data_IF_758273369620
#
_entry.id   IF_758273369620
#
_cell.length_a   1.000
_cell.length_b   1.000
_cell.length_c   1.000
_cell.angle_alpha   90.00
_cell.angle_beta   90.00
_cell.angle_gamma   90.00
#
_symmetry.space_group_name_H-M   'P 1'
#
loop_
_entity.id
_entity.type
_entity.pdbx_description
1 polymer ?
#
# COMPACT_ATOMS: atom_id res chain seq x y z
N UNK A 1 8.60 17.56 -19.73
CA UNK A 1 7.03 16.87 -19.53
C UNK A 1 7.65 16.23 -18.11
N UNK A 2 6.64 16.66 -17.16
CA UNK A 2 6.19 15.72 -16.22
C UNK A 2 5.85 14.75 -16.89
N UNK A 3 6.21 13.52 -16.91
CA UNK A 3 5.80 12.39 -17.38
C UNK A 3 5.35 11.60 -16.22
N UNK A 4 4.65 11.70 -15.52
CA UNK A 4 3.66 10.48 -14.23
C UNK A 4 4.47 9.10 -14.61
N UNK A 5 4.79 8.38 -13.60
CA UNK A 5 5.35 7.22 -13.55
C UNK A 5 4.50 5.88 -13.59
N UNK A 6 3.94 5.29 -14.30
CA UNK A 6 2.88 4.70 -14.34
C UNK A 6 3.30 3.18 -13.49
N UNK A 7 4.71 2.60 -13.23
CA UNK A 7 5.30 2.04 -12.48
C UNK A 7 5.44 2.57 -11.09
N UNK A 8 5.46 3.69 -11.01
CA UNK A 8 5.42 3.88 -9.32
C UNK A 8 4.01 3.81 -9.08
N UNK A 9 3.08 3.86 -9.86
CA UNK A 9 1.35 3.85 -9.70
C UNK A 9 1.35 2.49 -9.60
N UNK A 10 1.34 2.10 -9.94
CA UNK A 10 1.25 0.50 -10.25
C UNK A 10 1.49 -0.34 -9.48
N UNK A 11 3.17 0.07 -8.70
CA UNK A 11 3.69 -0.25 -6.89
C UNK A 11 2.57 0.41 -6.14
N UNK A 12 2.45 1.20 -5.66
CA UNK A 12 1.03 1.84 -4.46
C UNK A 12 0.07 1.39 -5.07
N UNK A 13 -0.49 0.90 -6.18
CA UNK A 13 -2.08 0.12 -6.28
C UNK A 13 -1.75 -0.96 -5.66
N UNK A 14 -0.20 -2.33 -5.49
CA UNK A 14 -0.15 -3.39 -5.31
C UNK A 14 0.16 -3.15 -3.70
N UNK A 15 0.97 -2.39 -3.54
CA UNK A 15 0.95 -1.58 -2.07
C UNK A 15 -0.50 -1.31 -0.93
N UNK A 16 -1.11 -0.42 -1.89
CA UNK A 16 -2.60 -0.47 -1.47
C UNK A 16 -3.42 -1.52 -1.14
N UNK A 17 -3.46 -2.61 -1.73
CA UNK A 17 -4.06 -3.93 -1.86
C UNK A 17 -3.48 -4.25 -0.37
N UNK A 18 -1.92 -4.77 -0.14
CA UNK A 18 -1.16 -5.61 1.03
C UNK A 18 -1.92 -5.02 1.56
N UNK A 19 -1.60 -3.26 2.36
CA UNK A 19 -2.15 -2.65 3.44
C UNK A 19 -3.35 -2.65 3.94
N UNK A 20 -4.23 -2.33 2.85
CA UNK A 20 -5.46 -2.32 3.36
C UNK A 20 -6.21 -4.07 3.66
N UNK A 21 -5.58 -5.08 3.21
CA UNK A 21 -5.90 -6.20 4.26
C UNK A 21 -4.76 -6.49 5.29
N UNK A 22 -4.08 -6.08 5.44
CA UNK A 22 -3.19 -6.29 6.77
C UNK A 22 -4.32 -5.13 7.53
N UNK A 23 -4.46 -4.03 7.39
CA UNK A 23 -5.57 -3.17 8.19
C UNK A 23 -6.70 -4.16 8.46
N UNK A 24 -7.12 -4.87 7.54
CA UNK A 24 -8.67 -5.83 7.65
C UNK A 24 -8.16 -6.57 8.59
N UNK A 25 -6.62 -7.35 8.42
CA UNK A 25 -6.74 -8.56 9.44
C UNK A 25 -6.38 -8.13 10.53
N UNK A 26 -5.88 -6.93 10.87
CA UNK A 26 -5.75 -6.54 12.21
C UNK A 26 -7.20 -5.75 12.95
N UNK A 27 -8.26 -5.62 12.37
CA UNK A 27 -9.13 -5.17 12.83
C UNK A 27 -9.58 -6.04 13.14
N UNK A 28 -9.57 -7.43 12.09
CA UNK A 28 -10.63 -8.73 12.79
C UNK A 28 -9.91 -9.44 13.35
N UNK A 29 -8.92 -9.69 13.91
CA UNK A 29 -7.84 -10.44 14.72
C UNK A 29 -8.70 -10.33 15.97
N UNK A 30 -8.65 -12.02 16.32
CA UNK A 30 -9.71 -12.11 17.79
C UNK A 30 -8.66 -13.32 18.17
N UNK A 31 -7.38 -13.33 17.54
CA UNK A 31 -6.51 -14.37 17.96
C UNK A 31 -6.01 -14.54 19.24
N UNK A 32 -5.46 -15.45 20.29
CA UNK A 32 -5.54 -15.39 21.34
C UNK A 32 -3.88 -14.75 21.73
N UNK A 33 -2.75 -14.66 20.62
CA UNK A 33 -1.72 -14.01 20.67
C UNK A 33 -1.26 -12.74 20.55
N UNK A 34 -1.72 -11.83 21.80
CA UNK A 34 -1.23 -10.43 22.21
C UNK A 34 -0.63 -9.67 21.50
N UNK A 35 0.67 -10.33 21.41
CA UNK A 35 1.86 -10.22 20.66
C UNK A 35 2.13 -10.03 19.25
N UNK A 36 0.88 -10.99 18.42
CA UNK A 36 0.66 -10.92 17.26
C UNK A 36 -0.12 -10.10 16.74
N UNK A 37 -1.28 -9.65 17.17
CA UNK A 37 -2.27 -8.36 17.18
C UNK A 37 -1.42 -7.30 17.33
N UNK A 38 -0.67 -7.22 17.75
CA UNK A 38 0.22 -6.08 18.18
C UNK A 38 1.43 -5.76 17.04
N UNK A 39 2.05 -7.12 16.68
CA UNK A 39 2.78 -6.81 15.08
C UNK A 39 2.02 -6.59 13.85
N UNK A 40 0.86 -7.05 13.87
CA UNK A 40 -0.11 -6.79 12.75
C UNK A 40 -0.70 -5.15 12.80
N UNK A 41 -0.97 -4.72 13.50
CA UNK A 41 -1.68 -3.56 14.23
C UNK A 41 -0.32 -2.22 13.42
N UNK A 42 1.40 -2.72 14.17
CA UNK A 42 2.42 -1.58 14.13
C UNK A 42 2.22 -2.22 12.51
N UNK A 43 2.61 -3.06 11.38
CA UNK A 43 2.61 -3.09 10.42
C UNK A 43 1.88 -2.18 9.52
N UNK A 44 0.13 -2.63 9.76
CA UNK A 44 -0.69 -1.57 9.25
C UNK A 44 -0.26 -0.29 9.12
N UNK A 45 0.15 -0.01 10.80
CA UNK A 45 0.35 1.27 10.97
C UNK A 45 1.61 2.65 9.87
N UNK A 46 2.42 1.31 10.01
CA UNK A 46 3.98 1.83 9.07
C UNK A 46 3.39 1.80 7.68
N UNK A 47 2.82 0.67 7.35
CA UNK A 47 2.03 0.46 5.64
C UNK A 47 1.46 2.19 5.69
N UNK A 48 0.15 2.58 6.23
CA UNK A 48 -0.32 3.61 6.29
C UNK A 48 0.60 4.75 6.45
N UNK A 49 1.54 4.90 7.13
CA UNK A 49 2.56 5.87 7.30
C UNK A 49 3.12 6.14 6.33
N UNK A 50 3.78 5.22 5.59
CA UNK A 50 4.58 5.00 4.10
C UNK A 50 3.77 5.67 3.21
N UNK A 51 2.90 5.14 2.84
CA UNK A 51 1.51 5.26 1.87
C UNK A 51 1.27 6.94 1.94
N UNK A 52 1.30 7.79 2.73
CA UNK A 52 0.70 8.99 3.25
C UNK A 52 2.31 10.05 2.92
N UNK A 53 3.25 9.44 3.11
CA UNK A 53 4.68 9.86 3.12
C UNK A 53 4.88 9.42 1.24
N UNK A 54 4.73 8.52 0.66
CA UNK A 54 4.88 8.45 -0.19
C UNK A 54 4.02 10.11 -1.55
N UNK A 55 2.36 10.21 -0.99
CA UNK A 55 1.88 11.14 -1.56
C UNK A 55 2.20 12.25 -1.50
N UNK A 56 2.80 12.75 -0.18
CA UNK A 56 3.37 14.10 0.33
C UNK A 56 4.68 14.34 -1.02
N UNK A 57 6.06 13.21 -0.87
CA UNK A 57 6.82 13.62 -1.68
C UNK A 57 6.62 13.60 -3.20
N UNK A 58 5.73 12.87 -3.13
CA UNK A 58 5.44 12.41 -5.16
C UNK A 58 5.04 13.59 -5.44
N UNK A 59 3.55 14.44 -4.74
CA UNK A 59 3.28 15.97 -4.56
C UNK A 59 4.24 16.97 -4.68
N UNK A 60 5.28 17.00 -3.99
CA UNK A 60 6.39 17.24 -4.09
C UNK A 60 7.82 17.57 -5.02
N UNK A 61 7.78 16.57 -4.95
CA UNK A 61 8.79 15.90 -6.12
C UNK A 61 8.51 16.28 -7.84
N UNK A 62 7.27 15.93 -8.17
CA UNK A 62 6.34 15.58 -9.38
C UNK A 62 5.78 17.09 -9.76
N UNK A 63 4.36 16.92 -8.95
CA UNK A 63 3.50 17.63 -9.06
C UNK A 63 2.34 17.72 -8.18
N UNK A 64 1.73 18.93 -7.88
CA UNK A 64 0.74 18.62 -6.57
C UNK A 64 -0.49 18.08 -6.54
N UNK A 65 -1.04 18.39 -7.44
CA UNK A 65 -2.20 17.46 -7.91
C UNK A 65 -1.97 15.84 -8.13
N UNK A 66 -1.28 15.43 -8.15
CA UNK A 66 -0.97 13.86 -9.00
C UNK A 66 -1.09 12.85 -7.61
N UNK A 67 -0.91 13.19 -6.45
CA UNK A 67 -1.58 12.61 -4.94
C UNK A 67 -2.40 12.29 -5.03
N UNK A 68 -3.67 12.80 -4.95
CA UNK A 68 -4.88 13.12 -5.22
C UNK A 68 -5.60 11.92 -6.23
N UNK A 69 -4.94 11.73 -7.61
CA UNK A 69 -5.24 10.61 -8.39
C UNK A 69 -4.55 9.65 -8.07
N UNK A 70 -3.43 9.21 -7.83
CA UNK A 70 -2.76 8.11 -6.99
C UNK A 70 -3.63 8.08 -5.83
N UNK A 71 -4.39 8.31 -5.28
CA UNK A 71 -5.01 7.85 -3.74
C UNK A 71 -6.33 7.37 -3.87
N UNK A 72 -7.05 8.50 -5.28
CA UNK A 72 -8.45 7.71 -5.94
C UNK A 72 -7.85 6.44 -6.53
N UNK A 73 -6.88 6.23 -7.67
CA UNK A 73 -6.51 5.31 -8.43
C UNK A 73 -6.40 3.96 -7.03
N UNK A 74 -5.36 4.34 -6.29
CA UNK A 74 -4.95 2.86 -5.04
C UNK A 74 -6.23 2.62 -4.64
N UNK A 75 -7.31 3.45 -4.20
CA UNK A 75 -8.50 3.13 -3.31
C UNK A 75 -9.55 2.22 -4.57
N UNK A 76 -9.83 2.83 -5.49
CA UNK A 76 -10.08 1.82 -6.93
C UNK A 76 -9.26 0.48 -6.86
N UNK A 77 -7.82 0.37 -7.11
CA UNK A 77 -7.40 -0.73 -6.52
C UNK A 77 -7.74 -2.00 -5.75
N UNK A 78 -8.07 -1.56 -4.28
CA UNK A 78 -8.56 -1.98 -3.48
C UNK A 78 -9.63 -2.96 -3.81
N UNK A 79 -10.67 -2.52 -4.77
CA UNK A 79 -12.33 -3.09 -5.58
C UNK A 79 -11.29 -4.48 -6.18
N UNK A 80 -10.26 -4.25 -6.90
CA UNK A 80 -9.69 -5.82 -7.26
C UNK A 80 -8.90 -6.48 -6.59
N UNK A 81 -8.67 -5.77 -5.09
CA UNK A 81 -8.60 -6.73 -4.05
C UNK A 81 -9.35 -7.96 -3.69
N UNK A 82 -10.35 -7.55 -4.11
CA UNK A 82 -11.19 -8.37 -3.22
C UNK A 82 -11.75 -9.37 -4.42
N UNK A 83 -11.15 -9.47 -5.66
CA UNK A 83 -11.41 -10.52 -6.52
C UNK A 83 -9.98 -11.52 -6.23
N UNK A 84 -8.98 -10.81 -5.85
CA UNK A 84 -7.61 -11.45 -5.48
C UNK A 84 -7.85 -12.62 -4.03
N UNK A 85 -8.97 -11.47 -3.15
CA UNK A 85 -9.02 -12.28 -1.86
C UNK A 85 -10.02 -13.70 -2.07
N UNK A 86 -10.64 -13.49 -3.13
CA UNK A 86 -11.77 -14.68 -3.40
C UNK A 86 -10.95 -15.95 -3.77
N UNK A 87 -9.66 -15.90 -4.23
CA UNK A 87 -8.52 -16.53 -4.91
C UNK A 87 -7.47 -17.21 -4.17
N UNK A 88 -7.61 -16.18 -3.49
CA UNK A 88 -6.50 -16.16 -2.77
C UNK A 88 -6.25 -16.48 -0.78
N UNK A 89 -7.51 -16.01 -0.84
CA UNK A 89 -7.77 -16.25 0.49
C UNK A 89 -7.56 -15.07 1.80
N UNK A 90 -8.04 -14.27 2.66
CA UNK A 90 -7.57 -12.84 3.21
C UNK A 90 -6.12 -13.27 4.27
N UNK A 91 -6.18 -14.80 5.10
CA UNK A 91 -4.75 -14.87 5.56
C UNK A 91 -3.69 -14.85 4.77
N UNK A 92 -3.90 -15.67 3.91
CA UNK A 92 -2.47 -15.81 2.62
C UNK A 92 -2.31 -14.24 2.27
N UNK A 93 -3.07 -13.60 2.00
CA UNK A 93 -3.16 -11.77 1.47
C UNK A 93 -2.27 -11.48 2.40
N UNK A 94 -2.88 -11.60 3.69
CA UNK A 94 -2.22 -10.69 4.91
C UNK A 94 -0.68 -11.13 4.96
N UNK A 95 -0.74 -12.14 5.13
CA UNK A 95 1.05 -12.82 5.30
C UNK A 95 1.96 -12.54 4.18
N UNK A 96 1.37 -12.53 3.14
CA UNK A 96 1.96 -12.51 2.30
C UNK A 96 2.22 -10.61 1.72
N UNK A 97 1.61 -9.72 2.55
CA UNK A 97 1.11 -8.87 3.22
C UNK A 97 2.51 -7.65 3.39
N UNK A 98 3.16 -8.87 4.85
CA UNK A 98 3.59 -8.81 5.54
C UNK A 98 5.12 -8.09 5.14
N UNK A 99 5.51 -9.16 3.59
CA UNK A 99 6.31 -8.64 2.59
C UNK A 99 6.42 -7.93 1.68
N UNK A 100 5.10 -8.16 1.44
CA UNK A 100 5.08 -7.63 -0.10
C UNK A 100 4.86 -5.78 0.13
N UNK A 101 4.16 -5.49 1.54
CA UNK A 101 4.04 -3.97 1.46
C UNK A 101 5.22 -3.32 1.54
N UNK A 102 6.40 -3.83 1.95
CA UNK A 102 7.47 -3.05 2.53
C UNK A 102 8.34 -3.25 1.09
N UNK A 103 8.35 -4.24 0.00
CA UNK A 103 8.86 -4.62 -0.87
C UNK A 103 7.95 -3.80 -1.88
N UNK A 104 6.69 -3.45 -2.15
CA UNK A 104 6.09 -2.25 -2.76
C UNK A 104 6.52 -1.25 -2.36
N UNK A 105 6.76 -0.87 -1.38
CA UNK A 105 7.49 0.46 -0.99
C UNK A 105 8.12 1.64 -1.25
N UNK A 106 9.44 0.34 -1.31
CA UNK A 106 10.46 0.44 -1.66
C UNK A 106 10.72 1.01 -3.73
N UNK A 107 9.83 -0.19 -3.87
CA UNK A 107 9.47 0.39 -5.58
C UNK A 107 8.52 0.64 -5.98
N UNK A 108 7.92 1.75 -5.20
CA UNK A 108 7.29 2.70 -5.87
C UNK A 108 7.60 4.16 -5.64
N UNK A 109 8.61 4.21 -4.53
CA UNK A 109 9.59 5.27 -3.95
C UNK A 109 10.92 5.23 -5.03
N UNK A 110 11.45 4.39 -5.57
CA UNK A 110 12.23 3.97 -6.43
C UNK A 110 11.56 4.53 -8.14
N UNK A 111 10.99 4.69 -8.39
CA UNK A 111 10.79 4.63 -9.90
C UNK A 111 9.55 6.24 -9.71
N UNK A 112 9.44 7.11 -8.36
CA UNK A 112 9.17 8.55 -8.91
C UNK A 112 10.11 9.17 -9.51
N UNK A 113 9.70 9.84 -10.52
CA UNK A 113 10.35 10.68 -11.73
C UNK A 113 11.15 11.62 -10.56
N UNK A 114 11.80 11.38 -10.14
CA UNK A 114 12.49 12.79 -9.40
C UNK A 114 13.54 13.47 -11.04
N UNK A 115 13.10 14.61 -11.25
CA UNK A 115 13.43 15.55 -11.86
C UNK A 115 15.14 15.88 -11.63
N UNK A 116 15.95 15.20 -12.65
CA UNK A 116 17.02 15.39 -12.98
C UNK A 116 17.42 16.62 -13.72
#
# INVERSE_FOLDING_TARGET
MESLSWASIGFYCLFSIFVFYQQLHAKNFRGASQAFGLILSLSAFLGMLTGLSYLIYYGWSVVWWAPIVILVIGIASALIGFVIERVLGAFTLSMAGFIGWPVCAYLMFKYVPSGA
#
